data_IF_296874480811
#
_entry.id   IF_296874480811
#
_cell.length_a   1.000
_cell.length_b   1.000
_cell.length_c   1.000
_cell.angle_alpha   90.00
_cell.angle_beta   90.00
_cell.angle_gamma   90.00
#
_symmetry.space_group_name_H-M   'P 1'
#
loop_
_entity.id
_entity.type
_entity.pdbx_description
1 polymer ?
#
# COMPACT_ATOMS: atom_id res chain seq x y z
N UNK A 1 58.05 -6.26 -38.58
CA UNK A 1 57.23 -5.98 -37.24
C UNK A 1 56.15 -4.93 -37.07
N UNK A 2 55.84 -4.29 -38.02
CA UNK A 2 54.86 -3.68 -37.56
C UNK A 2 53.01 -4.82 -38.26
N UNK A 3 53.63 -5.23 -38.94
CA UNK A 3 52.18 -6.23 -39.27
C UNK A 3 51.92 -6.84 -38.18
N UNK A 4 52.64 -7.65 -37.21
CA UNK A 4 52.63 -7.90 -35.86
C UNK A 4 51.71 -7.43 -35.19
N UNK A 5 52.55 -5.72 -34.97
CA UNK A 5 51.89 -4.76 -34.11
C UNK A 5 50.32 -4.79 -34.41
N UNK A 6 49.91 -4.49 -35.49
CA UNK A 6 48.54 -4.39 -36.57
C UNK A 6 47.63 -5.82 -36.27
N UNK A 7 48.06 -6.90 -35.91
CA UNK A 7 47.42 -7.98 -35.66
C UNK A 7 46.60 -7.90 -33.93
N UNK A 8 47.87 -7.66 -33.36
CA UNK A 8 48.13 -7.46 -31.95
C UNK A 8 46.72 -6.28 -31.61
N UNK A 9 47.19 -5.33 -32.04
CA UNK A 9 45.99 -4.07 -31.95
C UNK A 9 44.86 -4.34 -32.24
N UNK A 10 44.72 -5.25 -33.41
CA UNK A 10 42.87 -5.81 -34.25
C UNK A 10 42.74 -7.09 -33.08
N UNK A 11 43.49 -7.78 -32.94
CA UNK A 11 42.74 -8.57 -31.89
C UNK A 11 42.29 -8.06 -30.11
N UNK A 12 42.82 -7.07 -30.18
CA UNK A 12 42.54 -6.46 -28.60
C UNK A 12 41.49 -5.71 -28.60
N UNK A 13 41.28 -4.62 -29.81
CA UNK A 13 40.19 -4.60 -29.71
C UNK A 13 38.97 -5.27 -30.11
N UNK A 14 39.12 -5.88 -30.90
CA UNK A 14 38.18 -6.99 -31.10
C UNK A 14 37.79 -8.20 -29.18
N UNK A 15 38.74 -8.54 -28.73
CA UNK A 15 38.53 -9.17 -27.23
C UNK A 15 37.75 -8.32 -26.71
N UNK A 16 38.11 -6.69 -26.54
CA UNK A 16 37.34 -5.52 -25.64
C UNK A 16 36.07 -5.22 -26.04
N UNK A 17 35.85 -5.03 -27.30
CA UNK A 17 34.64 -5.27 -28.08
C UNK A 17 33.43 -6.24 -27.43
N UNK A 18 34.15 -7.71 -27.85
CA UNK A 18 33.65 -8.91 -27.27
C UNK A 18 33.39 -9.07 -26.16
N UNK A 19 34.18 -8.87 -24.74
CA UNK A 19 33.70 -8.30 -23.68
C UNK A 19 32.79 -7.20 -23.55
N UNK A 20 32.88 -6.38 -24.46
CA UNK A 20 31.66 -5.46 -24.11
C UNK A 20 30.20 -6.58 -25.03
N UNK A 21 30.05 -6.84 -25.53
CA UNK A 21 28.88 -7.69 -26.30
C UNK A 21 28.90 -9.19 -25.35
N UNK A 22 29.51 -9.90 -25.22
CA UNK A 22 29.45 -10.70 -24.52
C UNK A 22 29.06 -10.26 -23.20
N UNK A 23 27.96 -10.28 -22.92
CA UNK A 23 27.24 -9.06 -21.70
C UNK A 23 28.23 -9.78 -20.27
N UNK A 24 28.72 -9.50 -19.83
CA UNK A 24 29.16 -9.58 -18.31
C UNK A 24 28.20 -9.10 -17.76
N UNK A 25 27.18 -10.09 -17.03
CA UNK A 25 26.19 -10.78 -16.18
C UNK A 25 27.08 -9.81 -15.10
N UNK A 26 27.48 -8.31 -15.39
CA UNK A 26 27.76 -7.50 -14.05
C UNK A 26 26.57 -7.64 -13.41
N UNK A 27 26.91 -8.36 -12.00
CA UNK A 27 26.48 -8.49 -10.76
C UNK A 27 25.45 -7.61 -10.22
N UNK A 28 24.90 -6.48 -10.63
CA UNK A 28 23.93 -5.51 -10.95
C UNK A 28 22.38 -6.98 -11.09
N UNK A 29 22.47 -7.86 -10.15
CA UNK A 29 21.53 -8.44 -9.81
C UNK A 29 19.87 -7.26 -9.80
N UNK A 30 19.45 -6.95 -10.99
CA UNK A 30 18.42 -6.58 -11.35
C UNK A 30 17.40 -7.31 -10.29
N UNK A 31 17.04 -6.76 -9.00
CA UNK A 31 16.34 -7.59 -7.96
C UNK A 31 15.24 -7.53 -8.15
N UNK A 32 14.24 -8.90 -8.74
CA UNK A 32 12.88 -8.65 -9.64
C UNK A 32 12.12 -8.33 -8.70
N UNK A 33 11.21 -6.83 -8.12
CA UNK A 33 10.38 -7.00 -7.57
C UNK A 33 9.04 -6.24 -7.76
N UNK A 34 8.94 -7.36 -7.62
CA UNK A 34 7.10 -7.39 -8.24
C UNK A 34 6.42 -6.36 -7.56
N UNK A 35 5.80 -5.72 -7.88
CA UNK A 35 4.62 -4.34 -8.14
C UNK A 35 3.76 -5.37 -7.01
N UNK A 36 3.70 -4.87 -6.13
CA UNK A 36 2.06 -5.29 -5.01
C UNK A 36 1.45 -3.98 -4.04
N UNK A 37 0.14 -4.16 -4.94
CA UNK A 37 -0.37 -2.91 -4.23
C UNK A 37 -1.05 -3.06 -3.22
N UNK A 38 -1.23 -2.03 -1.91
CA UNK A 38 -2.02 -2.02 -0.80
C UNK A 38 -3.29 -2.72 -0.96
N UNK A 39 -3.65 -3.49 -0.24
CA UNK A 39 -5.08 -3.90 -0.14
C UNK A 39 -5.52 -4.18 1.35
N UNK A 40 -6.44 -3.48 1.42
CA UNK A 40 -7.52 -3.65 2.81
C UNK A 40 -7.32 -4.88 3.36
N UNK A 41 -7.32 -5.71 4.44
CA UNK A 41 -7.70 -7.07 4.97
C UNK A 41 -8.89 -6.64 5.39
N UNK A 42 -9.39 -7.72 6.07
CA UNK A 42 -10.95 -7.70 6.47
C UNK A 42 -10.98 -6.87 7.61
N UNK A 43 -12.22 -6.34 7.82
CA UNK A 43 -12.59 -5.49 9.27
C UNK A 43 -12.69 -6.08 10.49
N UNK A 44 -11.81 -5.91 11.35
CA UNK A 44 -11.80 -6.36 13.13
C UNK A 44 -13.72 -6.30 13.30
N UNK A 45 -13.51 -7.45 14.31
CA UNK A 45 -15.08 -7.03 14.65
C UNK A 45 -15.00 -5.39 15.20
N UNK A 46 -16.62 -5.36 15.56
CA UNK A 46 -16.95 -3.73 16.21
C UNK A 46 -16.56 -4.37 17.86
N UNK A 47 -15.59 -2.71 17.86
CA UNK A 47 -15.55 -3.12 19.73
C UNK A 47 -17.02 -2.93 20.24
N UNK A 48 -16.89 -3.03 21.69
CA UNK A 48 -18.24 -2.73 22.76
C UNK A 48 -18.79 -1.37 22.47
N UNK A 49 -20.03 -1.60 22.72
CA UNK A 49 -20.88 -0.03 22.49
C UNK A 49 -20.33 0.73 23.44
N UNK A 50 -19.23 1.87 23.68
CA UNK A 50 -19.00 2.92 24.31
C UNK A 50 -20.00 4.07 24.36
N UNK A 51 -20.11 4.44 25.30
CA UNK A 51 -20.94 5.65 25.70
C UNK A 51 -20.27 7.17 24.87
N UNK A 52 -20.69 7.76 24.53
CA UNK A 52 -20.39 8.53 23.11
C UNK A 52 -20.86 10.13 24.27
N UNK A 53 -22.20 10.22 24.32
CA UNK A 53 -23.24 11.17 25.07
C UNK A 53 -24.89 11.00 25.29
N UNK A 54 -25.20 11.56 26.15
CA UNK A 54 -26.28 11.33 27.19
C UNK A 54 -27.61 10.68 25.83
N UNK A 55 -27.27 10.77 24.64
CA UNK A 55 -28.32 10.06 23.43
C UNK A 55 -27.87 9.30 22.73
N UNK A 56 -26.31 8.80 22.70
CA UNK A 56 -25.99 8.39 21.72
C UNK A 56 -24.16 7.06 22.56
N UNK A 57 -24.58 6.10 22.09
CA UNK A 57 -23.43 5.13 21.78
C UNK A 57 -22.52 4.60 20.51
N UNK A 58 -21.20 5.06 20.71
CA UNK A 58 -20.46 4.67 19.71
C UNK A 58 -19.73 3.16 19.75
N UNK A 59 -19.82 2.04 18.82
CA UNK A 59 -18.35 1.07 18.36
C UNK A 59 -17.95 1.80 17.20
N UNK A 60 -16.01 0.99 17.59
CA UNK A 60 -15.07 1.67 16.64
C UNK A 60 -14.82 0.30 15.82
N UNK A 61 -14.38 -0.16 14.98
CA UNK A 61 -13.64 -1.06 14.19
C UNK A 61 -12.27 -0.27 13.22
N UNK A 62 -11.43 -1.28 13.53
CA UNK A 62 -10.39 -1.11 12.65
C UNK A 62 -10.23 -1.87 11.06
N UNK A 63 -9.34 -1.99 10.40
CA UNK A 63 -8.55 -3.11 9.67
C UNK A 63 -7.29 -2.95 9.53
N UNK A 64 -6.92 -3.86 9.43
CA UNK A 64 -5.06 -3.70 8.89
C UNK A 64 -5.01 -3.56 7.15
N UNK A 65 -3.99 -3.08 6.66
CA UNK A 65 -3.54 -3.53 5.50
C UNK A 65 -2.17 -4.42 5.02
N UNK A 66 -2.37 -4.72 3.61
CA UNK A 66 -0.91 -5.20 3.25
C UNK A 66 -0.12 -4.59 2.85
N UNK A 67 1.43 -4.56 2.97
CA UNK A 67 2.42 -3.79 2.76
C UNK A 67 2.66 -3.37 0.88
N UNK A 68 2.55 -2.64 0.71
CA UNK A 68 2.75 -2.12 -0.46
C UNK A 68 4.15 -2.29 -0.81
N UNK A 69 4.59 -2.81 -2.37
CA UNK A 69 5.91 -3.27 -2.78
C UNK A 69 6.55 -2.09 -4.12
N UNK A 70 7.46 -2.04 -4.62
CA UNK A 70 8.35 -1.75 -5.84
C UNK A 70 7.51 -0.59 -6.48
N UNK A 71 6.64 0.29 -5.86
CA UNK A 71 6.23 1.27 -6.09
C UNK A 71 4.65 1.13 -6.04
N UNK A 72 4.36 0.17 -5.56
CA UNK A 72 2.59 -0.22 -5.68
C UNK A 72 2.13 0.96 -4.80
N UNK A 73 0.49 1.37 -5.47
CA UNK A 73 -0.22 2.02 -4.67
C UNK A 73 -0.33 2.39 -3.50
N UNK A 74 -0.76 3.16 -2.15
CA UNK A 74 -1.41 2.99 -1.16
C UNK A 74 -2.92 2.56 -1.02
N UNK A 75 -3.31 2.34 -0.26
CA UNK A 75 -4.85 1.89 0.21
C UNK A 75 -5.80 3.09 -0.06
N UNK A 76 -6.43 3.11 -0.24
CA UNK A 76 -7.84 4.32 -0.48
C UNK A 76 -8.63 3.84 0.17
N UNK A 77 -9.15 4.88 0.84
CA UNK A 77 -10.15 4.82 2.25
C UNK A 77 -9.72 4.73 3.49
N UNK A 78 -10.74 4.67 4.55
CA UNK A 78 -9.85 4.49 5.81
C UNK A 78 -9.77 3.81 6.27
N UNK A 79 -8.55 3.27 7.56
CA UNK A 79 -8.65 2.68 8.21
C UNK A 79 -9.25 2.49 9.68
N UNK A 80 -9.89 3.31 9.85
CA UNK A 80 -11.08 3.54 11.10
C UNK A 80 -12.32 3.65 10.64
N UNK A 81 -13.17 2.83 11.41
CA UNK A 81 -14.55 3.12 11.03
C UNK A 81 -15.49 3.36 12.55
N UNK A 82 -16.24 4.17 12.18
CA UNK A 82 -17.36 4.49 13.74
C UNK A 82 -18.66 4.26 13.58
N UNK A 83 -19.41 3.71 13.70
CA UNK A 83 -20.82 3.73 13.52
C UNK A 83 -21.71 3.57 15.02
N UNK A 84 -23.07 4.03 15.26
CA UNK A 84 -24.02 3.97 16.65
C UNK A 84 -24.49 2.80 16.35
N UNK A 85 -24.34 2.39 17.65
CA UNK A 85 -24.34 0.74 18.38
C UNK A 85 -26.02 1.25 18.75
N UNK A 86 -26.43 1.88 19.60
CA UNK A 86 -27.32 2.45 20.45
C UNK A 86 -27.32 3.97 20.64
N UNK A 87 -29.33 4.14 20.64
CA UNK A 87 -29.82 5.49 20.69
C UNK A 87 -30.66 5.20 21.65
N UNK A 88 -30.76 6.21 22.97
CA UNK A 88 -31.63 6.46 23.83
C UNK A 88 -32.66 7.45 22.95
N UNK A 89 -33.64 6.04 23.66
CA UNK A 89 -35.03 6.60 23.02
C UNK A 89 -35.44 5.34 22.05
N UNK A 90 -35.28 4.44 21.41
CA UNK A 90 -35.81 3.65 20.61
C UNK A 90 -36.04 3.68 19.35
N UNK A 91 -35.52 4.91 18.81
CA UNK A 91 -35.37 4.96 17.34
C UNK A 91 -33.77 5.14 16.75
N UNK A 92 -33.01 3.75 16.73
CA UNK A 92 -32.35 3.95 15.62
C UNK A 92 -32.79 3.35 14.55
N UNK A 93 -33.84 4.45 13.81
CA UNK A 93 -34.15 3.77 12.09
C UNK A 93 -32.70 3.87 11.45
N UNK A 94 -32.01 3.23 11.08
CA UNK A 94 -31.40 3.23 10.04
C UNK A 94 -30.67 4.46 9.38
N UNK A 95 -29.73 4.63 10.15
CA UNK A 95 -29.06 6.22 9.42
C UNK A 95 -28.47 5.46 8.27
N UNK A 96 -28.82 6.07 6.79
CA UNK A 96 -28.51 6.45 5.83
C UNK A 96 -26.80 6.52 6.07
N UNK A 97 -26.09 6.01 5.22
CA UNK A 97 -24.98 6.71 4.98
C UNK A 97 -23.67 7.81 5.31
N UNK A 98 -24.95 8.99 4.44
CA UNK A 98 -24.91 10.33 4.16
C UNK A 98 -24.94 10.52 5.65
N UNK A 99 -25.60 10.42 6.58
CA UNK A 99 -25.83 11.21 8.06
C UNK A 99 -24.79 11.08 9.32
N UNK A 100 -23.68 10.50 8.80
CA UNK A 100 -22.53 9.77 9.78
C UNK A 100 -22.05 11.63 10.00
N UNK A 101 -21.84 12.37 8.61
CA UNK A 101 -21.45 14.09 8.16
C UNK A 101 -21.95 14.92 9.55
N UNK A 102 -23.57 14.22 9.74
CA UNK A 102 -24.94 14.81 10.10
C UNK A 102 -24.75 14.09 11.74
N UNK A 103 -24.13 13.52 12.22
CA UNK A 103 -23.67 12.76 13.71
C UNK A 103 -23.34 14.69 14.19
N UNK A 104 -24.70 15.42 14.92
CA UNK A 104 -24.38 16.74 15.29
C UNK A 104 -23.39 16.36 16.49
N UNK A 105 -22.21 17.84 15.75
CA UNK A 105 -21.16 18.39 16.57
C UNK A 105 -21.40 18.20 18.54
N UNK A 106 -23.31 18.82 18.54
CA UNK A 106 -24.09 18.40 19.39
C UNK A 106 -23.75 17.10 20.47
N UNK A 107 -22.30 16.52 20.85
CA UNK A 107 -22.33 16.17 21.97
C UNK A 107 -21.64 17.05 22.94
N UNK A 108 -21.92 18.66 22.80
CA UNK A 108 -22.40 19.29 23.96
C UNK A 108 -24.13 19.79 23.86
#
# INVERSE_FOLDING_TARGET
MMAAVRLYVTLAVVLLATCFHTGHAFWWSRSSCSRVHCRWLSWSSWGSCSYYCSKYNMQKRTRSHTSRSCGGRSCSGPSKQIRICSCGYGQCMTFPESAVRSIPSQCC
#
